data_IF_485281635998
#
_entry.id   IF_485281635998
#
_cell.length_a   1.000
_cell.length_b   1.000
_cell.length_c   1.000
_cell.angle_alpha   90.00
_cell.angle_beta   90.00
_cell.angle_gamma   90.00
#
_symmetry.space_group_name_H-M   'P 1'
#
loop_
_entity.id
_entity.type
_entity.pdbx_description
1 polymer ?
#
# COMPACT_ATOMS: atom_id res chain seq x y z
N UNK A 1 -6.96 -15.36 -5.64
CA UNK A 1 -8.49 -15.28 -5.65
C UNK A 1 -9.27 -15.81 -6.96
N UNK A 2 -9.85 -17.06 -6.63
CA UNK A 2 -10.37 -17.74 -7.90
C UNK A 2 -11.88 -17.34 -7.52
N UNK A 3 -12.96 -17.39 -8.72
CA UNK A 3 -14.40 -17.68 -8.86
C UNK A 3 -14.72 -18.33 -10.08
N UNK A 4 -15.57 -19.48 -10.19
CA UNK A 4 -15.61 -19.98 -11.14
C UNK A 4 -14.42 -20.37 -12.20
N UNK A 5 -12.97 -20.56 -11.39
CA UNK A 5 -11.77 -21.00 -12.12
C UNK A 5 -10.95 -19.91 -12.53
N UNK A 6 -12.08 -18.61 -12.29
CA UNK A 6 -11.04 -17.64 -13.00
C UNK A 6 -10.28 -16.95 -11.86
N UNK A 7 -9.24 -16.47 -12.29
CA UNK A 7 -8.50 -15.46 -11.55
C UNK A 7 -9.10 -13.96 -11.51
N UNK A 8 -9.38 -13.90 -9.93
CA UNK A 8 -10.44 -12.21 -10.14
C UNK A 8 -8.78 -11.40 -9.31
N UNK A 9 -7.99 -11.68 -8.32
CA UNK A 9 -7.31 -10.99 -7.69
C UNK A 9 -5.77 -11.59 -7.47
N UNK A 10 -4.89 -10.67 -7.30
CA UNK A 10 -3.44 -11.51 -7.20
C UNK A 10 -2.63 -10.66 -6.22
N UNK A 11 -1.74 -10.76 -5.36
CA UNK A 11 -0.91 -10.02 -4.50
C UNK A 11 0.27 -10.50 -4.51
N UNK A 12 1.14 -9.57 -4.11
CA UNK A 12 2.71 -10.36 -3.58
C UNK A 12 2.67 -9.66 -2.39
N UNK A 13 3.08 -10.59 -0.93
CA UNK A 13 2.96 -10.65 0.29
C UNK A 13 4.85 -10.54 0.20
N UNK A 14 5.30 -9.78 1.03
CA UNK A 14 6.67 -9.45 1.50
C UNK A 14 6.68 -9.51 3.11
N UNK A 15 7.58 -10.84 3.95
CA UNK A 15 8.01 -10.92 5.30
C UNK A 15 9.14 -10.63 5.57
N UNK A 16 9.25 -9.91 6.41
CA UNK A 16 10.95 -9.45 6.85
C UNK A 16 10.69 -9.51 8.56
N UNK A 17 11.61 -10.40 9.44
CA UNK A 17 10.87 -10.57 10.87
C UNK A 17 9.69 -10.50 10.87
N UNK A 18 9.66 -9.97 12.20
CA UNK A 18 7.91 -9.89 12.83
C UNK A 18 6.75 -9.13 11.71
N UNK A 19 7.14 -7.98 10.19
CA UNK A 19 6.82 -7.31 9.44
C UNK A 19 6.28 -8.00 8.35
N UNK A 20 5.17 -7.82 7.75
CA UNK A 20 4.55 -8.03 6.77
C UNK A 20 4.19 -7.00 5.81
N UNK A 21 4.56 -6.89 4.57
CA UNK A 21 3.93 -5.85 3.46
C UNK A 21 2.97 -6.43 2.60
N UNK A 22 1.30 -6.07 2.95
CA UNK A 22 1.23 -5.68 1.00
C UNK A 22 1.92 -5.13 0.17
N UNK A 23 2.56 -5.31 -0.61
CA UNK A 23 3.33 -4.98 -1.69
C UNK A 23 2.79 -4.07 -2.92
N UNK A 24 2.37 -5.37 -3.33
CA UNK A 24 1.32 -5.10 -5.13
C UNK A 24 0.22 -6.15 -5.18
N UNK A 25 -0.60 -5.76 -5.36
CA UNK A 25 -1.94 -6.72 -6.09
C UNK A 25 -2.79 -5.85 -6.70
N UNK A 26 -3.34 -6.73 -7.64
CA UNK A 26 -4.18 -6.38 -8.91
C UNK A 26 -5.47 -7.07 -9.25
N UNK A 27 -6.49 -6.44 -9.15
CA UNK A 27 -7.60 -6.94 -9.44
C UNK A 27 -8.60 -6.97 -10.70
N UNK A 28 -9.63 -8.07 -11.14
CA UNK A 28 -10.11 -7.91 -12.37
C UNK A 28 -11.52 -6.94 -11.90
N UNK A 29 -12.19 -5.79 -12.67
CA UNK A 29 -12.61 -5.03 -12.84
C UNK A 29 -14.37 -5.68 -13.19
N UNK A 30 -14.51 -6.74 -13.64
CA UNK A 30 -16.10 -7.90 -13.76
C UNK A 30 -15.50 -8.50 -12.21
N UNK A 31 -16.93 -8.75 -11.94
CA UNK A 31 -17.15 -9.65 -10.78
C UNK A 31 -16.60 -8.98 -9.79
N UNK A 32 -16.84 -7.69 -9.21
CA UNK A 32 -16.78 -6.74 -8.20
C UNK A 32 -17.79 -7.32 -6.83
N UNK A 33 -18.73 -7.74 -7.20
CA UNK A 33 -20.00 -8.34 -5.94
C UNK A 33 -19.82 -8.92 -5.25
N UNK A 34 -18.28 -9.87 -5.55
CA UNK A 34 -17.58 -10.97 -4.97
C UNK A 34 -16.44 -10.74 -4.17
N UNK A 35 -16.55 -9.51 -4.39
CA UNK A 35 -15.17 -8.52 -3.27
C UNK A 35 -13.71 -9.58 -3.63
N UNK A 36 -13.29 -9.85 -4.51
CA UNK A 36 -12.06 -10.34 -4.04
C UNK A 36 -10.83 -10.01 -4.03
N UNK A 37 -10.44 -8.64 -3.30
CA UNK A 37 -9.97 -7.61 -3.16
C UNK A 37 -9.99 -7.78 -1.21
N UNK A 38 -11.08 -7.94 -0.77
CA UNK A 38 -11.30 -8.42 0.44
C UNK A 38 -10.76 -9.31 1.02
N UNK A 39 -11.22 -10.63 -0.05
CA UNK A 39 -10.74 -11.89 0.17
C UNK A 39 -9.12 -12.22 0.45
N UNK A 40 -9.01 -11.60 -0.68
CA UNK A 40 -7.10 -11.77 -0.61
C UNK A 40 -6.93 -10.84 0.65
N UNK A 41 -6.74 -9.40 1.07
CA UNK A 41 -6.46 -9.02 2.13
C UNK A 41 -6.82 -9.57 3.65
N UNK A 42 -8.06 -10.61 3.89
CA UNK A 42 -8.21 -10.99 4.71
C UNK A 42 -7.54 -12.41 4.66
N UNK A 43 -7.33 -13.03 3.77
CA UNK A 43 -6.34 -14.15 3.18
C UNK A 43 -4.91 -13.77 4.15
N UNK A 44 -4.45 -12.84 3.85
CA UNK A 44 -2.83 -11.99 3.69
C UNK A 44 -3.02 -11.77 5.35
N UNK A 45 -3.85 -11.46 6.06
CA UNK A 45 -4.00 -11.15 7.12
C UNK A 45 -4.19 -12.41 7.94
N UNK A 46 -4.94 -12.86 7.67
CA UNK A 46 -4.52 -14.54 8.50
C UNK A 46 -3.32 -15.15 8.45
N UNK A 47 -2.43 -14.84 7.16
CA UNK A 47 -1.56 -15.84 7.00
C UNK A 47 -0.23 -14.81 8.20
N UNK A 48 -0.24 -13.35 7.77
CA UNK A 48 0.23 -12.84 8.64
C UNK A 48 -0.18 -12.83 9.96
N UNK A 49 -0.83 -13.12 11.09
CA UNK A 49 -1.48 -13.48 11.97
C UNK A 49 -0.54 -15.00 12.66
N UNK A 50 -0.61 -15.97 11.62
CA UNK A 50 0.07 -17.20 11.86
C UNK A 50 1.02 -17.09 11.96
N UNK A 51 1.51 -16.13 11.32
CA UNK A 51 3.09 -16.09 10.76
C UNK A 51 3.74 -15.29 12.56
N UNK A 52 2.71 -14.73 13.36
CA UNK A 52 3.61 -14.03 14.31
C UNK A 52 3.44 -12.40 14.29
N UNK A 53 3.31 -11.69 13.18
CA UNK A 53 3.39 -10.84 12.62
C UNK A 53 3.36 -9.64 13.55
N UNK A 54 3.77 -8.90 14.09
CA UNK A 54 3.79 -7.78 14.69
C UNK A 54 3.11 -6.42 13.91
N UNK A 55 3.16 -6.68 12.56
CA UNK A 55 3.41 -5.59 11.90
C UNK A 55 2.46 -5.88 10.56
N UNK A 56 1.63 -5.57 10.22
CA UNK A 56 0.77 -6.17 8.87
C UNK A 56 1.00 -4.34 8.07
N UNK A 57 1.48 -3.97 7.07
CA UNK A 57 1.88 -2.74 6.63
C UNK A 57 0.91 -2.77 5.10
N UNK A 58 -0.26 -1.82 4.86
CA UNK A 58 -0.84 -2.02 3.85
C UNK A 58 0.23 -0.63 2.61
N UNK A 59 1.04 -0.25 3.05
CA UNK A 59 2.11 0.62 2.49
C UNK A 59 1.48 2.01 2.40
N UNK A 60 2.05 2.90 1.57
CA UNK A 60 1.76 4.41 1.65
C UNK A 60 -0.12 4.53 1.19
N UNK A 61 -0.44 5.52 1.71
CA UNK A 61 -1.65 6.78 1.56
C UNK A 61 -1.64 7.84 0.91
N UNK A 62 -2.90 7.85 0.10
CA UNK A 62 -2.66 9.66 -0.15
C UNK A 62 -2.68 10.44 0.80
N UNK A 63 -2.24 11.79 1.38
CA UNK A 63 -2.41 12.32 2.44
C UNK A 63 -3.16 13.79 2.13
N UNK A 64 -4.00 13.16 1.12
CA UNK A 64 -5.25 14.66 1.08
C UNK A 64 -6.64 13.63 1.64
N UNK A 65 -7.80 14.35 2.20
CA UNK A 65 -8.63 13.77 2.45
C UNK A 65 -10.21 14.54 1.43
N UNK A 66 -9.85 15.28 0.28
CA UNK A 66 -10.59 15.61 -0.13
C UNK A 66 -11.53 14.67 -1.10
N UNK A 67 -12.81 15.26 -1.22
CA UNK A 67 -13.66 13.83 -1.42
C UNK A 67 -13.93 13.68 -3.53
N UNK A 68 -13.32 14.67 -3.75
CA UNK A 68 -13.34 14.56 -5.34
C UNK A 68 -11.82 13.76 -5.34
N UNK A 69 -11.12 13.25 -4.63
CA UNK A 69 -9.56 12.24 -5.12
C UNK A 69 -9.72 10.88 -5.39
N UNK A 70 -9.69 10.49 -6.35
CA UNK A 70 -10.13 9.05 -6.72
C UNK A 70 -9.24 8.16 -5.44
N UNK A 71 -7.95 8.50 -4.78
CA UNK A 71 -7.29 8.03 -3.53
C UNK A 71 -7.82 7.56 -2.64
N UNK A 72 -8.93 8.91 -2.28
CA UNK A 72 -9.63 8.72 -1.17
C UNK A 72 -10.30 6.79 -1.18
N UNK A 73 -10.82 6.63 -1.89
CA UNK A 73 -11.59 5.01 -2.30
C UNK A 73 -10.42 4.12 -1.36
N UNK A 74 -9.15 4.05 -1.96
CA UNK A 74 -7.67 3.80 -1.57
C UNK A 74 -7.66 3.57 -0.17
N UNK A 75 -7.70 4.57 0.49
CA UNK A 75 -7.52 5.10 1.69
C UNK A 75 -8.79 4.81 2.92
N UNK A 76 -9.90 4.67 2.38
CA UNK A 76 -11.17 4.07 3.23
C UNK A 76 -11.14 3.07 3.05
N UNK A 77 -10.40 2.05 2.00
CA UNK A 77 -10.90 0.59 2.08
C UNK A 77 -9.40 -0.06 2.88
N UNK A 78 -8.27 0.44 3.29
CA UNK A 78 -6.99 0.74 3.89
C UNK A 78 -7.88 0.71 5.39
N UNK A 79 -8.01 1.81 5.91
CA UNK A 79 -8.82 2.17 7.18
C UNK A 79 -9.84 1.33 7.43
N UNK A 80 -11.07 0.63 6.20
CA UNK A 80 -11.88 -0.14 6.56
C UNK A 80 -11.51 -1.32 7.23
N UNK A 81 -10.17 -1.65 7.40
CA UNK A 81 -9.54 -2.98 7.84
C UNK A 81 -9.08 -3.21 9.36
N UNK A 82 -9.55 -2.05 10.27
CA UNK A 82 -9.17 -1.62 11.26
C UNK A 82 -7.35 -0.92 11.43
N UNK A 83 -6.81 -0.68 10.46
CA UNK A 83 -5.52 -0.36 9.78
C UNK A 83 -5.44 1.55 11.02
N UNK A 84 -4.44 1.66 10.61
CA UNK A 84 -4.25 3.03 11.17
C UNK A 84 -3.24 3.64 10.35
N UNK A 85 -2.88 5.52 9.77
CA UNK A 85 -2.19 5.98 9.01
C UNK A 85 -0.95 6.36 10.22
N UNK A 86 -0.10 5.72 9.51
CA UNK A 86 1.57 5.88 10.83
C UNK A 86 2.15 7.10 9.27
N UNK A 87 2.59 7.85 9.95
CA UNK A 87 3.60 8.76 9.20
C UNK A 87 5.10 8.78 9.73
N UNK A 88 5.51 8.30 8.68
CA UNK A 88 7.24 8.40 9.34
C UNK A 88 8.19 9.69 9.30
N UNK A 89 9.21 9.49 9.76
CA UNK A 89 10.20 10.45 9.60
C UNK A 89 10.37 11.71 8.71
N UNK A 90 9.79 10.60 7.37
CA UNK A 90 10.74 11.23 6.48
C UNK A 90 11.82 11.02 5.58
N UNK A 91 12.37 11.76 4.80
CA UNK A 91 13.55 11.46 4.20
C UNK A 91 14.31 12.45 4.81
N UNK A 92 15.84 11.93 5.09
CA UNK A 92 16.88 12.72 5.07
C UNK A 92 18.02 12.46 4.22
N UNK A 93 18.72 13.63 3.30
CA UNK A 93 19.75 13.86 2.31
C UNK A 93 21.07 13.92 3.10
N UNK A 94 22.16 13.19 2.89
CA UNK A 94 23.57 13.65 2.61
C UNK A 94 23.87 13.62 1.47
N UNK A 95 24.64 14.68 1.31
CA UNK A 95 24.96 15.50 -0.14
C UNK A 95 25.94 15.39 -0.20
N UNK A 96 26.53 14.04 -0.88
CA UNK A 96 28.00 13.87 -1.46
C UNK A 96 28.52 15.03 -2.33
N UNK A 97 27.54 15.42 -3.60
CA UNK A 97 28.02 16.65 -4.25
C UNK A 97 27.27 17.56 -3.64
N UNK A 98 27.56 18.52 -3.24
CA UNK A 98 26.37 20.08 -2.42
C UNK A 98 26.28 20.70 -4.07
N UNK A 99 27.11 20.65 -4.84
CA UNK A 99 27.02 21.98 -6.02
C UNK A 99 25.64 20.65 -6.61
N UNK A 100 24.98 19.49 -7.13
CA UNK A 100 24.75 19.03 -7.87
C UNK A 100 23.56 19.20 -6.81
N UNK A 101 23.21 18.43 -5.45
CA UNK A 101 22.58 18.40 -4.69
C UNK A 101 21.52 19.81 -4.56
N UNK A 102 22.33 21.13 -4.41
CA UNK A 102 21.79 22.53 -4.96
C UNK A 102 20.88 22.81 -5.66
N UNK A 103 21.62 22.35 -7.19
CA UNK A 103 20.80 22.20 -8.50
C UNK A 103 19.94 21.88 -8.42
N UNK A 104 19.72 20.35 -8.09
CA UNK A 104 18.47 19.94 -7.74
C UNK A 104 17.23 20.19 -7.66
N UNK A 105 17.27 20.83 -6.71
CA UNK A 105 15.91 21.83 -5.90
C UNK A 105 15.19 22.60 -7.13
N UNK A 106 15.83 23.42 -8.08
CA UNK A 106 15.81 24.19 -9.24
C UNK A 106 15.12 23.47 -10.60
N UNK A 107 15.54 22.18 -10.28
CA UNK A 107 15.31 21.48 -11.24
C UNK A 107 13.96 20.46 -11.14
N UNK A 108 13.80 20.56 -9.72
CA UNK A 108 11.93 19.56 -9.55
C UNK A 108 11.42 20.35 -9.05
N UNK A 109 11.60 21.93 -9.23
CA UNK A 109 10.42 22.75 -8.86
C UNK A 109 9.96 23.31 -10.22
N UNK A 110 10.58 22.99 -11.72
CA UNK A 110 9.97 23.45 -12.44
C UNK A 110 9.63 21.70 -13.43
N UNK A 111 8.80 21.26 -12.71
CA UNK A 111 8.45 20.10 -13.30
C UNK A 111 7.09 19.88 -12.16
#
# INVERSE_FOLDING_TARGET
MYADSEVLAAATMLTVGEHVWYSYGASISRMREVQPNNAIQWRMLSDAYEFGAAVYDFRGITGTLEEDNHLLRLLRFKVGTGGQAVEYLGEWDYPLNKVLHKALGPYMSRR
#
